data_IF_313654868730
#
_entry.id   IF_313654868730
#
_cell.length_a   1.000
_cell.length_b   1.000
_cell.length_c   1.000
_cell.angle_alpha   90.00
_cell.angle_beta   90.00
_cell.angle_gamma   90.00
#
_symmetry.space_group_name_H-M   'P 1'
#
loop_
_entity.id
_entity.type
_entity.pdbx_description
1 polymer ?
#
# COMPACT_ATOMS: atom_id res chain seq x y z
N UNK A 1 2.18 -0.18 -3.72
CA UNK A 1 2.46 0.77 -4.58
C UNK A 1 3.61 -0.22 -5.13
N UNK A 2 4.50 -0.75 -5.11
CA UNK A 2 5.45 -0.93 -5.78
C UNK A 2 6.72 -0.03 -6.00
N UNK A 3 6.74 0.40 -4.61
CA UNK A 3 8.05 1.32 -4.63
C UNK A 3 9.38 0.70 -4.04
N UNK A 4 10.28 1.20 -4.99
CA UNK A 4 11.51 0.88 -4.87
C UNK A 4 12.33 0.03 -3.60
N UNK A 5 11.73 0.60 -1.89
CA UNK A 5 11.83 0.75 -0.68
C UNK A 5 11.16 -0.73 -0.47
N UNK A 6 9.97 -1.15 -0.82
CA UNK A 6 8.92 -2.38 -0.78
C UNK A 6 9.82 -3.53 -1.97
N UNK A 7 10.79 -3.43 -2.59
CA UNK A 7 11.06 -4.26 -3.53
C UNK A 7 12.58 -4.73 -3.58
N UNK A 8 13.24 -4.48 -2.21
CA UNK A 8 14.51 -4.67 -1.97
C UNK A 8 14.80 -6.44 -2.00
N UNK A 9 15.96 -6.43 -2.91
CA UNK A 9 16.34 -8.21 -3.15
C UNK A 9 16.23 -9.24 -1.39
N UNK A 10 16.51 -8.58 -0.11
CA UNK A 10 16.38 -9.12 0.68
C UNK A 10 14.76 -9.49 1.62
N UNK A 11 14.03 -8.08 1.21
CA UNK A 11 12.47 -8.08 1.33
C UNK A 11 11.92 -9.18 0.54
N UNK A 12 12.34 -9.68 -0.91
CA UNK A 12 11.86 -10.59 -1.52
C UNK A 12 12.38 -11.49 -1.79
N UNK A 13 13.45 -12.47 -1.28
CA UNK A 13 14.21 -13.30 -0.88
C UNK A 13 13.75 -13.98 0.61
N UNK A 14 12.97 -13.07 1.62
CA UNK A 14 12.37 -13.54 2.77
C UNK A 14 10.69 -13.70 2.41
N UNK A 15 10.39 -12.49 1.65
CA UNK A 15 8.75 -13.15 1.18
C UNK A 15 8.58 -14.62 0.44
N UNK A 16 9.74 -14.94 -0.57
CA UNK A 16 9.86 -16.36 -0.96
C UNK A 16 9.80 -17.13 -0.11
N UNK A 17 10.98 -16.70 0.71
CA UNK A 17 11.17 -18.28 1.81
C UNK A 17 9.92 -18.56 3.06
N UNK A 18 8.72 -17.31 3.25
CA UNK A 18 7.47 -17.17 3.66
C UNK A 18 6.42 -17.56 3.04
N UNK A 19 7.07 -18.30 1.53
CA UNK A 19 5.62 -18.26 0.65
C UNK A 19 4.95 -17.25 0.54
N UNK A 20 5.20 -15.85 0.83
CA UNK A 20 4.37 -14.64 0.61
C UNK A 20 4.58 -13.96 -0.82
N UNK A 21 3.27 -14.00 -1.03
CA UNK A 21 3.51 -13.61 -2.87
C UNK A 21 3.36 -11.71 -2.47
N UNK A 22 4.12 -11.04 -2.69
CA UNK A 22 4.40 -9.62 -3.32
C UNK A 22 3.98 -8.95 -4.29
N UNK A 23 2.46 -8.69 -4.78
CA UNK A 23 2.03 -7.52 -5.04
C UNK A 23 2.86 -6.25 -5.94
N UNK A 24 2.80 -6.17 -6.78
CA UNK A 24 3.50 -5.09 -7.38
C UNK A 24 2.18 -4.21 -8.12
N UNK A 25 1.93 -2.71 -7.49
CA UNK A 25 0.56 -2.50 -8.53
C UNK A 25 1.20 -1.76 -9.70
N UNK A 26 0.47 -1.38 -10.82
CA UNK A 26 1.11 -0.01 -11.92
C UNK A 26 1.34 1.10 -11.04
N UNK A 27 2.25 1.71 -11.73
CA UNK A 27 2.46 2.99 -11.34
C UNK A 27 1.38 4.28 -10.82
N UNK A 28 1.40 5.13 -10.10
CA UNK A 28 0.46 5.82 -10.00
C UNK A 28 -0.77 5.40 -9.41
N UNK A 29 -1.49 3.75 -9.58
CA UNK A 29 -2.13 3.32 -9.47
C UNK A 29 -2.77 3.04 -7.88
N UNK A 30 -1.99 3.93 -6.70
CA UNK A 30 -2.05 3.80 -5.55
C UNK A 30 -3.34 3.75 -4.37
N UNK A 31 -3.99 5.38 -5.16
CA UNK A 31 -5.28 5.65 -4.78
C UNK A 31 -6.48 5.12 -5.12
N UNK A 32 -6.14 4.29 -6.26
CA UNK A 32 -7.14 3.35 -6.63
C UNK A 32 -7.18 2.00 -6.19
N UNK A 33 -6.24 1.10 -6.14
CA UNK A 33 -6.39 -0.20 -5.98
C UNK A 33 -5.55 -0.55 -4.51
N UNK A 34 -4.76 0.66 -4.14
CA UNK A 34 -4.16 -0.20 -2.87
C UNK A 34 -5.11 -0.12 -1.52
N UNK A 35 -5.82 -1.35 -1.18
CA UNK A 35 -6.78 -2.01 0.01
C UNK A 35 -7.28 -0.58 1.21
N UNK A 36 -5.62 -0.61 1.40
CA UNK A 36 -5.51 0.17 2.70
C UNK A 36 -5.65 1.63 2.54
N UNK A 37 -5.16 2.42 1.20
CA UNK A 37 -5.83 3.95 0.54
C UNK A 37 -7.42 4.16 0.43
N UNK A 38 -7.61 3.06 -0.09
CA UNK A 38 -9.53 3.10 -0.26
C UNK A 38 -10.16 2.82 0.22
N UNK A 39 -10.03 1.96 1.68
CA UNK A 39 -10.81 1.27 2.55
C UNK A 39 -11.01 1.97 4.23
N UNK A 40 -9.00 2.27 4.02
CA UNK A 40 -9.16 2.80 5.45
C UNK A 40 -8.91 4.16 5.67
N UNK A 41 -8.00 4.64 4.85
CA UNK A 41 -7.44 5.93 4.73
C UNK A 41 -7.95 6.67 4.54
N UNK A 42 -9.19 6.53 3.56
CA UNK A 42 -10.10 7.66 2.71
C UNK A 42 -10.88 7.86 3.75
N UNK A 43 -11.67 7.13 4.27
CA UNK A 43 -12.92 7.22 5.21
C UNK A 43 -12.10 8.33 6.19
N UNK A 44 -11.09 7.56 6.85
CA UNK A 44 -10.18 8.44 7.73
C UNK A 44 -9.94 9.53 7.71
N UNK A 45 -9.48 10.08 6.50
CA UNK A 45 -8.90 11.28 5.88
C UNK A 45 -10.56 12.50 6.04
N UNK A 46 -11.44 11.80 5.85
CA UNK A 46 -12.47 12.27 5.69
C UNK A 46 -12.64 12.64 6.79
N UNK A 47 -13.19 11.83 7.72
CA UNK A 47 -13.37 12.07 8.91
C UNK A 47 -12.50 12.88 9.71
N UNK A 48 -11.74 13.19 9.54
CA UNK A 48 -10.40 14.18 10.07
C UNK A 48 -10.68 15.38 9.62
N UNK A 49 -11.03 16.05 8.47
CA UNK A 49 -11.46 16.96 7.87
C UNK A 49 -12.67 17.39 8.28
N UNK A 50 -13.72 16.70 8.41
CA UNK A 50 -15.07 16.71 8.84
C UNK A 50 -14.99 17.48 10.95
N UNK A 51 -13.56 16.72 11.11
CA UNK A 51 -13.60 17.36 12.85
C UNK A 51 -12.89 18.82 12.62
N UNK A 52 -11.46 18.82 11.84
CA UNK A 52 -10.80 20.10 11.98
C UNK A 52 -11.67 21.69 11.47
N UNK A 53 -12.80 21.08 9.98
CA UNK A 53 -13.46 22.40 9.75
C UNK A 53 -14.65 22.77 10.96
#
# INVERSE_FOLDING_TARGET
DGHGSHTTKCMVELAIANNIHLFCLPPHMTHKLQPLDVGVFRPLQQKWQEHCD
#
